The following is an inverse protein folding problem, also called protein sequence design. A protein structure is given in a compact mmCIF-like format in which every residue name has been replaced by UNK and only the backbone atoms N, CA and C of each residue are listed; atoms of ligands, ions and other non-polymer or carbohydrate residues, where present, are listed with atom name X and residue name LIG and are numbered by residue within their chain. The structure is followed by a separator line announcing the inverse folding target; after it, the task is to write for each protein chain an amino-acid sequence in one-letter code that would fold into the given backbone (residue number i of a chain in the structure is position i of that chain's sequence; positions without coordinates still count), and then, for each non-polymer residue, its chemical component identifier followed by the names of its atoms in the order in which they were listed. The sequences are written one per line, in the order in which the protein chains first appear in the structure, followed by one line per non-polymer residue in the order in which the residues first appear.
data_IF_123064316624
#
_entry.id   IF_123064316624
#
_cell.length_a   1.000
_cell.length_b   1.000
_cell.length_c   1.000
_cell.angle_alpha   90.00
_cell.angle_beta   90.00
_cell.angle_gamma   90.00
#
_symmetry.space_group_name_H-M   'P 1'
#
loop_
_entity.id
_entity.type
_entity.pdbx_description
1 polymer ?
#
# COMPACT_ATOMS: atom_id res chain seq x y z
N UNK A 1 14.11 -6.97 11.13
CA UNK A 1 13.33 -6.79 11.51
C UNK A 1 12.08 -7.17 9.99
N UNK A 2 11.32 -8.94 10.76
CA UNK A 2 10.80 -9.27 9.38
C UNK A 2 9.15 -9.74 9.26
N UNK A 3 8.57 -8.27 10.09
CA UNK A 3 7.35 -8.16 9.97
C UNK A 3 7.12 -6.85 10.66
N UNK A 4 6.08 -5.81 9.82
CA UNK A 4 6.01 -4.50 9.80
C UNK A 4 4.07 -4.17 9.32
N UNK A 5 4.09 -3.35 10.05
CA UNK A 5 2.55 -3.02 9.84
C UNK A 5 3.10 -1.43 9.74
N UNK A 6 2.02 -0.82 8.49
CA UNK A 6 2.09 0.23 8.52
C UNK A 6 0.54 0.44 8.47
N UNK A 7 -0.03 2.04 8.90
CA UNK A 7 -1.23 2.19 9.49
C UNK A 7 -1.55 1.51 10.83
N UNK A 8 -3.32 0.80 10.66
CA UNK A 8 -3.65 0.50 12.22
C UNK A 8 -4.59 -0.73 11.67
N UNK A 9 -5.05 -2.09 12.78
CA UNK A 9 -5.61 -2.85 13.19
C UNK A 9 -6.84 -2.40 12.47
N UNK A 10 -7.65 -1.43 11.87
CA UNK A 10 -8.70 -0.55 11.67
C UNK A 10 -8.69 -0.50 10.38
N UNK A 11 -7.42 -0.21 9.71
CA UNK A 11 -7.26 0.41 8.16
C UNK A 11 -5.78 0.44 8.34
N UNK A 12 -4.90 -0.49 7.65
CA UNK A 12 -3.72 -1.04 7.44
C UNK A 12 -3.29 -2.07 7.11
N UNK A 13 -1.66 -2.22 6.47
CA UNK A 13 -1.32 -3.80 6.41
C UNK A 13 -0.08 -4.00 7.02
N UNK A 14 -0.21 -5.41 7.18
CA UNK A 14 0.96 -6.23 8.36
C UNK A 14 1.63 -7.00 6.73
N UNK A 15 2.65 -6.67 6.58
CA UNK A 15 3.66 -7.88 5.83
C UNK A 15 4.36 -8.87 7.10
N UNK A 16 4.29 -10.07 7.38
CA UNK A 16 5.15 -10.71 7.94
C UNK A 16 5.55 -12.12 7.41
N UNK A 17 6.96 -11.61 7.26
CA UNK A 17 8.25 -12.27 6.16
C UNK A 17 7.89 -14.42 7.15
N UNK A 18 7.74 -14.17 8.34
CA UNK A 18 7.77 -14.83 9.21
C UNK A 18 7.51 -16.10 8.87
N UNK A 19 5.76 -16.05 8.80
CA UNK A 19 4.65 -16.44 8.75
C UNK A 19 4.47 -16.51 7.31
N UNK A 20 4.84 -16.22 6.46
CA UNK A 20 5.07 -15.67 4.59
C UNK A 20 3.65 -15.42 4.51
N UNK A 21 2.57 -14.36 5.54
CA UNK A 21 1.36 -13.77 5.42
C UNK A 21 1.55 -12.64 4.86
N UNK A 22 0.88 -11.64 4.41
CA UNK A 22 0.29 -10.38 3.96
C UNK A 22 -1.07 -10.56 4.31
N UNK A 23 -1.53 -9.36 5.64
CA UNK A 23 -2.49 -9.40 6.06
C UNK A 23 -3.00 -7.62 5.90
N UNK A 24 -4.23 -7.61 5.70
CA UNK A 24 -4.95 -6.21 5.30
C UNK A 24 -6.04 -6.26 6.38
N UNK A 25 -6.35 -4.49 7.09
CA UNK A 25 -7.00 -4.45 7.65
C UNK A 25 -7.93 -3.46 6.59
N UNK A 26 -9.40 -3.97 7.27
CA UNK A 26 -10.56 -3.31 6.02
C UNK A 26 -11.19 -2.06 6.78
N UNK A 27 -11.50 -0.69 6.20
CA UNK A 27 -11.98 0.01 6.98
C UNK A 27 -13.66 -0.18 6.52
N UNK A 28 -14.43 -1.11 7.11
CA UNK A 28 -15.75 -1.46 6.98
C UNK A 28 -16.69 0.01 7.38
N UNK A 29 -17.68 -0.13 6.30
CA UNK A 29 -18.61 0.59 6.91
C UNK A 29 -19.51 0.20 8.05
N UNK A 30 -20.56 0.84 8.98
CA UNK A 30 -21.47 0.64 9.83
C UNK A 30 -22.16 -0.87 9.42
N UNK A 31 -22.63 -0.90 8.04
CA UNK A 31 -23.77 -1.20 7.24
C UNK A 31 -22.81 -2.88 6.92
N UNK A 32 -21.82 -2.87 6.54
CA UNK A 32 -21.04 -3.90 6.52
C UNK A 32 -20.40 -4.65 7.66
N UNK A 33 -20.14 -4.06 8.57
CA UNK A 33 -19.84 -4.48 9.75
C UNK A 33 -21.06 -5.22 10.18
N UNK A 34 -22.54 -4.71 10.30
CA UNK A 34 -23.96 -5.27 10.40
C UNK A 34 -24.23 -6.28 9.44
N UNK A 35 -23.30 -6.56 8.22
CA UNK A 35 -23.30 -7.68 7.13
C UNK A 35 -22.50 -8.51 7.59
N UNK A 36 -21.93 -8.51 8.54
CA UNK A 36 -20.51 -9.41 9.10
C UNK A 36 -19.43 -9.43 8.34
N UNK A 37 -19.31 -8.86 7.48
CA UNK A 37 -17.98 -8.99 6.78
C UNK A 37 -16.94 -8.27 7.58
N UNK A 38 -16.03 -9.43 7.15
CA UNK A 38 -14.77 -9.94 8.01
C UNK A 38 -14.21 -8.26 7.61
N UNK A 39 -12.89 -7.73 8.92
CA UNK A 39 -12.66 -6.52 8.58
C UNK A 39 -11.19 -7.16 8.54
N UNK A 40 -10.66 -8.22 8.71
CA UNK A 40 -9.18 -8.57 8.22
C UNK A 40 -9.25 -9.77 7.47
N UNK A 41 -8.28 -9.22 6.14
CA UNK A 41 -8.11 -10.85 5.55
C UNK A 41 -6.45 -11.05 5.51
N UNK A 42 -6.28 -12.06 5.26
CA UNK A 42 -4.98 -12.72 5.39
C UNK A 42 -4.90 -13.95 4.21
N UNK A 43 -3.69 -13.14 3.51
CA UNK A 43 -3.03 -14.00 2.02
C UNK A 43 -1.85 -14.05 2.17
N UNK A 44 -1.68 -15.74 1.98
CA UNK A 44 -0.42 -16.68 1.90
C UNK A 44 0.45 -16.12 0.71
N UNK A 45 1.80 -15.70 1.13
CA UNK A 45 2.71 -15.65 -0.10
C UNK A 45 2.56 -16.23 -1.11
N UNK A 46 2.07 -17.93 -0.92
CA UNK A 46 1.93 -18.88 -1.72
C UNK A 46 0.69 -18.11 -2.91
N UNK A 47 -0.46 -17.71 -2.80
CA UNK A 47 -1.45 -17.58 -3.62
C UNK A 47 -1.29 -16.12 -3.95
N UNK A 48 -0.02 -15.14 -4.18
CA UNK A 48 0.41 -13.89 -4.85
C UNK A 48 1.03 -14.33 -5.86
N UNK A 49 1.22 -13.75 -7.04
CA UNK A 49 1.80 -13.91 -8.17
C UNK A 49 2.86 -12.90 -8.08
N UNK A 50 2.40 -11.70 -8.02
CA UNK A 50 3.32 -10.12 -7.79
C UNK A 50 2.31 -9.11 -6.65
N UNK A 51 2.99 -8.41 -6.37
CA UNK A 51 2.92 -7.11 -5.74
C UNK A 51 3.05 -5.83 -6.60
N UNK A 52 1.72 -5.29 -7.24
CA UNK A 52 2.09 -3.92 -7.71
C UNK A 52 1.89 -2.86 -7.04
N UNK A 53 3.11 -1.78 -7.07
CA UNK A 53 3.00 -0.41 -7.06
C UNK A 53 2.26 0.31 -7.19
N UNK A 54 1.14 1.28 -6.97
CA UNK A 54 0.42 2.02 -7.84
C UNK A 54 0.27 3.16 -7.13
N UNK A 55 -0.17 4.39 -7.19
CA UNK A 55 -0.29 5.90 -6.01
C UNK A 55 -1.48 6.26 -6.71
N UNK A 56 -2.00 7.00 -5.92
CA UNK A 56 -3.59 8.27 -6.25
C UNK A 56 -3.02 9.06 -6.03
N UNK A 57 -3.88 10.56 -6.68
CA UNK A 57 -4.47 11.64 -5.26
C UNK A 57 -6.09 11.14 -5.31
N UNK A 58 -6.19 11.08 -3.82
CA UNK A 58 -7.86 10.83 -3.58
C UNK A 58 -8.41 12.23 -3.08
N UNK A 59 -8.90 12.63 -3.57
CA UNK A 59 -10.07 14.14 -3.32
C UNK A 59 -10.88 13.87 -2.36
N UNK A 60 -10.59 13.15 -0.79
CA UNK A 60 -11.67 12.72 0.18
C UNK A 60 -12.71 13.64 0.32
N UNK A 61 -12.36 15.21 0.01
CA UNK A 61 -13.37 16.07 0.12
C UNK A 61 -12.34 17.51 -0.60
N UNK A 62 -14.05 17.51 -1.77
CA UNK A 62 -13.26 18.91 -2.09
C UNK A 62 -12.26 19.73 -1.87
N UNK A 63 -10.93 19.80 -2.20
CA UNK A 63 -9.82 20.38 -1.70
C UNK A 63 -8.91 20.37 -0.68
N UNK A 64 -8.98 18.70 -0.15
CA UNK A 64 -7.39 18.05 0.76
C UNK A 64 -7.63 17.05 -0.02
N UNK A 65 -6.69 16.88 -1.08
CA UNK A 65 -5.88 15.79 -1.73
C UNK A 65 -5.09 15.46 -0.96
N UNK A 66 -5.68 13.86 -0.60
CA UNK A 66 -4.70 13.16 0.16
C UNK A 66 -3.87 12.32 -1.32
N UNK A 67 -2.39 12.70 -1.05
CA UNK A 67 -1.66 11.29 -1.65
C UNK A 67 -1.84 10.05 -1.19
N UNK A 68 -1.81 8.74 -1.69
CA UNK A 68 -2.11 7.78 -1.78
C UNK A 68 -1.17 6.68 -2.32
N UNK A 69 -0.33 5.88 -1.33
CA UNK A 69 0.53 4.75 -1.57
C UNK A 69 -0.31 3.39 -1.96
N UNK A 70 -0.95 3.11 -3.33
CA UNK A 70 -1.65 1.98 -3.36
C UNK A 70 -0.76 0.43 -3.07
N UNK A 71 -0.98 -0.70 -2.73
CA UNK A 71 -0.49 -1.91 -3.09
C UNK A 71 -1.90 -2.83 -3.31
N UNK A 72 -1.21 -3.28 -4.65
CA UNK A 72 -2.13 -4.21 -5.76
C UNK A 72 -1.62 -5.54 -5.46
N UNK A 73 -2.63 -6.33 -5.01
CA UNK A 73 -1.95 -8.01 -4.62
C UNK A 73 -2.74 -8.62 -5.33
N UNK A 74 -1.82 -8.91 -7.07
CA UNK A 74 -2.38 -10.16 -7.73
C UNK A 74 -2.04 -10.89 -7.38
N UNK A 75 -3.20 -12.01 -7.09
CA UNK A 75 -3.14 -13.36 -6.22
C UNK A 75 -3.03 -14.37 -8.25
N UNK A 76 -2.53 -16.04 -7.54
CA UNK A 76 -2.49 -16.57 -8.95
C UNK A 76 -3.55 -17.23 -9.35
N UNK A 77 -4.81 -16.89 -8.94
CA UNK A 77 -6.38 -17.22 -9.26
C UNK A 77 -6.89 -15.79 -10.30
N UNK A 78 -5.89 -14.47 -10.24
CA UNK A 78 -6.47 -13.60 -11.33
C UNK A 78 -7.18 -12.51 -10.33
N UNK A 79 -7.50 -12.89 -9.08
CA UNK A 79 -8.19 -11.73 -8.48
C UNK A 79 -7.08 -10.70 -8.04
N UNK A 80 -7.68 -9.48 -7.91
CA UNK A 80 -6.92 -8.25 -7.52
C UNK A 80 -7.26 -7.72 -6.28
N UNK A 81 -6.95 -7.20 -5.42
CA UNK A 81 -7.17 -6.72 -4.04
C UNK A 81 -6.18 -5.97 -3.93
N UNK A 82 -6.86 -4.03 -3.95
CA UNK A 82 -6.35 -3.04 -4.15
C UNK A 82 -6.59 -2.41 -2.59
N UNK A 83 -5.22 -1.99 -1.72
CA UNK A 83 -5.76 -1.48 -0.74
C UNK A 83 -4.90 -0.15 -0.34
N UNK A 84 -5.53 0.77 -0.39
CA UNK A 84 -4.90 2.03 -0.04
C UNK A 84 -3.73 1.86 1.11
N UNK A 85 -2.48 3.09 1.07
CA UNK A 85 -2.23 3.69 2.41
C UNK A 85 -1.79 4.80 2.49
N UNK A 86 -3.03 6.15 3.75
CA UNK A 86 -2.89 7.03 3.35
C UNK A 86 -1.56 8.11 3.72
N UNK A 87 -0.60 8.52 3.36
CA UNK A 87 0.60 9.52 3.31
C UNK A 87 0.32 10.16 4.41
N UNK A 88 -0.71 11.23 4.73
CA UNK A 88 -1.04 11.93 6.05
C UNK A 88 -1.18 11.36 7.35
N UNK A 89 -1.62 9.86 7.38
CA UNK A 89 -1.66 8.79 8.34
C UNK A 89 -0.75 8.35 9.09
N UNK A 90 0.17 8.14 8.82
CA UNK A 90 1.50 7.46 8.37
C UNK A 90 2.97 8.18 8.72
N UNK A 91 3.90 8.13 9.72
CA UNK A 91 5.25 8.73 9.56
C UNK A 91 6.01 7.95 9.17
N UNK A 92 7.19 9.03 8.54
CA UNK A 92 8.18 8.61 7.50
C UNK A 92 9.06 7.39 7.77
N UNK A 93 9.10 7.25 9.08
CA UNK A 93 9.89 6.11 9.81
C UNK A 93 9.04 4.37 9.89
N UNK A 94 7.61 4.86 9.72
CA UNK A 94 6.77 3.46 9.45
C UNK A 94 6.95 3.09 7.93
N UNK A 95 7.17 4.10 7.20
CA UNK A 95 7.14 3.86 5.62
C UNK A 95 8.24 3.20 5.20
N UNK A 96 9.36 4.08 5.67
CA UNK A 96 10.74 2.99 5.55
C UNK A 96 10.85 1.92 5.74
N UNK A 97 10.27 1.45 7.31
CA UNK A 97 10.17 -0.09 7.75
C UNK A 97 9.89 -0.72 7.45
N UNK A 98 8.62 -0.29 6.89
CA UNK A 98 7.68 -1.21 5.68
C UNK A 98 8.12 -1.47 4.80
N UNK A 99 8.60 -0.33 3.76
CA UNK A 99 8.91 -0.95 2.49
C UNK A 99 10.30 -1.92 2.97
N UNK A 100 11.04 -1.91 3.23
CA UNK A 100 12.03 -2.53 3.52
C UNK A 100 12.01 -4.08 4.31
N UNK A 101 11.11 -4.00 5.07
CA UNK A 101 9.97 -5.59 5.49
C UNK A 101 9.15 -5.95 3.89
N UNK A 102 8.51 -5.23 3.08
CA UNK A 102 8.00 -5.70 2.17
C UNK A 102 9.00 -5.87 0.96
N UNK A 103 10.22 -5.37 0.88
CA UNK A 103 11.26 -5.80 -0.28
C UNK A 103 11.57 -6.69 -0.20
N UNK A 104 12.21 -7.33 1.38
CA UNK A 104 12.82 -8.46 2.06
C UNK A 104 11.86 -9.89 1.89
N UNK A 105 11.04 -9.64 1.63
CA UNK A 105 9.56 -10.56 1.12
C UNK A 105 9.61 -11.78 0.72
N UNK A 106 10.80 -11.88 -0.36
CA UNK A 106 11.49 -12.24 -1.87
C UNK A 106 9.98 -12.63 -2.60
N UNK A 107 8.77 -11.61 -2.41
CA UNK A 107 7.75 -11.73 -3.49
C UNK A 107 8.10 -10.83 -4.47
N UNK A 108 7.49 -11.26 -5.45
CA UNK A 108 7.77 -9.99 -6.96
C UNK A 108 7.46 -8.76 -6.75
N UNK A 109 8.00 -7.68 -6.32
CA UNK A 109 7.28 -6.38 -6.42
C UNK A 109 7.63 -5.24 -7.79
N UNK A 110 6.42 -5.62 -8.11
CA UNK A 110 6.36 -4.49 -9.60
C UNK A 110 6.06 -3.06 -9.40
N UNK A 111 7.14 -2.24 -9.39
CA UNK A 111 7.34 -0.90 -9.11
C UNK A 111 7.58 -0.06 -10.58
N UNK A 112 6.69 -0.14 -11.77
CA UNK A 112 7.26 0.81 -12.54
C UNK A 112 7.62 1.92 -12.36
N UNK A 113 7.53 2.37 -11.74
CA UNK A 113 8.07 4.01 -11.53
C UNK A 113 8.97 4.13 -10.57
N UNK A 114 9.54 3.48 -9.73
CA UNK A 114 10.06 3.52 -8.54
C UNK A 114 10.47 4.18 -6.97
N UNK A 115 8.82 4.19 -7.02
CA UNK A 115 8.27 4.78 -6.09
C UNK A 115 8.62 4.44 -4.68
N UNK A 116 8.74 3.44 -4.33
CA UNK A 116 9.13 2.22 -3.03
C UNK A 116 11.08 3.13 -2.97
N UNK A 117 11.96 3.15 -3.70
CA UNK A 117 13.30 3.48 -4.39
C UNK A 117 13.01 4.88 -3.57
N UNK A 118 12.32 5.80 -4.48
CA UNK A 118 12.05 7.16 -4.28
C UNK A 118 11.92 7.73 -2.67
N UNK A 119 11.04 6.69 -2.34
CA UNK A 119 10.36 7.36 -0.63
C UNK A 119 11.72 7.01 -0.14
N UNK A 120 12.33 5.70 0.26
CA UNK A 120 13.90 5.62 1.02
C UNK A 120 14.79 6.69 0.53
N UNK A 121 15.01 7.13 -0.32
CA UNK A 121 16.63 7.44 -0.97
C UNK A 121 16.04 8.94 -0.75
N UNK A 122 14.96 9.83 -0.82
CA UNK A 122 14.84 11.10 -0.72
C UNK A 122 14.27 11.48 0.55
N UNK A 123 14.91 12.59 0.96
CA UNK A 123 14.42 13.25 2.82
C UNK A 123 12.55 14.51 2.00
N UNK A 124 12.31 14.26 0.85
CA UNK A 124 11.20 15.04 0.69
C UNK A 124 9.95 14.20 1.76
N UNK A 125 8.72 15.32 1.68
CA UNK A 125 7.37 14.57 2.33
C UNK A 125 7.11 13.64 0.89
N UNK A 126 6.40 12.17 1.38
CA UNK A 126 5.98 11.00 0.91
C UNK A 126 4.97 11.83 -0.18
N UNK A 127 3.68 12.52 0.06
CA UNK A 127 2.55 13.22 -0.28
C UNK A 127 3.39 13.64 -2.08
N UNK A 128 4.70 14.65 -1.60
CA UNK A 128 5.58 15.88 -2.52
C UNK A 128 5.81 14.62 -3.77
N UNK A 129 6.57 12.66 -3.40
CA UNK A 129 6.87 12.29 -4.03
C UNK A 129 5.88 11.92 -5.10
N UNK A 130 5.09 11.44 -4.77
CA UNK A 130 3.41 11.04 -5.18
C UNK A 130 3.28 11.86 -6.26
N UNK A 131 2.99 12.93 -5.34
CA UNK A 131 2.17 14.30 -6.72
C UNK A 131 3.25 14.68 -7.50
N UNK A 132 4.89 14.74 -7.54
CA UNK A 132 5.64 14.42 -8.70
C UNK A 132 5.56 13.52 -9.46
N UNK A 133 5.16 12.15 -9.23
CA UNK A 133 4.92 11.04 -9.77
C UNK A 133 3.74 11.42 -11.00
N UNK A 134 2.34 11.39 -10.07
CA UNK A 134 1.23 11.60 -10.33
C UNK A 134 1.58 12.59 -11.84
N UNK A 135 2.09 14.11 -11.56
CA UNK A 135 2.49 14.86 -12.60
C UNK A 135 3.40 14.49 -13.51
N UNK A 136 3.96 14.03 -13.11
CA UNK A 136 5.12 13.09 -14.99
C UNK A 136 4.15 12.33 -15.49
N UNK A 137 3.27 11.17 -15.06
CA UNK A 137 2.91 9.96 -15.54
C UNK A 137 1.42 10.86 -16.96
N UNK A 138 1.21 12.29 -15.88
CA UNK A 138 -0.17 12.63 -17.12
C UNK A 138 0.73 13.65 -17.93
N UNK A 139 2.07 14.14 -18.14
CA UNK A 139 2.49 14.87 -19.10
C UNK A 139 3.34 13.61 -20.24
N UNK A 140 3.30 12.44 -19.71
CA UNK A 140 4.18 11.45 -20.84
C UNK A 140 2.33 10.60 -21.71
N UNK A 141 1.06 11.18 -21.31
CA UNK A 141 0.14 10.46 -21.97
C UNK A 141 -0.70 11.88 -23.00
N UNK A 142 -0.59 12.22 -23.96
CA UNK A 142 -1.01 13.19 -24.73
C UNK A 142 -2.72 13.37 -24.79
#
# INVERSE_FOLDING_TARGET
MNRKMIGSHKHGWLVDNEKREFVYFDLLSLFEKMQGKPSKHVISYADIDYIRIDYSLVDPVKGMGSTTLILEVHKNNGEIESVPIFTFAVERKDYNEFIQVLKDSQLRIVDPQKCLDLILESQELIGTIISQLIKKAREVTP
#
